data_IF_107171015541
#
_entry.id   IF_107171015541
#
_cell.length_a   1.000
_cell.length_b   1.000
_cell.length_c   1.000
_cell.angle_alpha   90.00
_cell.angle_beta   90.00
_cell.angle_gamma   90.00
#
_symmetry.space_group_name_H-M   'P 1'
#
loop_
_entity.id
_entity.type
_entity.pdbx_description
1 polymer ?
#
# COMPACT_ATOMS: atom_id res chain seq x y z
N UNK A 1 -7.73 -3.84 3.47
CA UNK A 1 -7.10 -2.42 3.69
C UNK A 1 -8.09 -1.79 5.11
N UNK A 2 -7.70 -0.83 5.88
CA UNK A 2 -8.13 -0.75 7.04
C UNK A 2 -8.99 0.50 6.95
N UNK A 3 -9.70 1.34 8.22
CA UNK A 3 -10.10 2.39 7.78
C UNK A 3 -9.53 2.67 9.64
N UNK A 4 -8.97 4.22 9.99
CA UNK A 4 -9.14 4.71 11.18
C UNK A 4 -10.87 5.12 11.80
N UNK A 5 -10.56 4.26 13.06
CA UNK A 5 -12.01 5.13 13.23
C UNK A 5 -12.10 5.62 14.44
N UNK A 6 -11.02 5.45 15.42
CA UNK A 6 -10.06 6.32 16.70
C UNK A 6 -8.55 6.57 16.21
N UNK A 7 -8.62 8.45 16.48
CA UNK A 7 -7.34 9.24 16.30
C UNK A 7 -7.39 9.86 15.09
N UNK A 8 -6.34 9.84 13.83
CA UNK A 8 -6.30 10.91 13.02
C UNK A 8 -7.79 10.33 11.69
N UNK A 9 -8.38 11.14 11.72
CA UNK A 9 -9.65 10.34 10.69
C UNK A 9 -9.42 10.71 9.12
N UNK A 10 -10.45 9.78 7.91
CA UNK A 10 -10.12 9.75 6.89
C UNK A 10 -8.76 9.24 6.24
N UNK A 11 -7.92 8.14 7.33
CA UNK A 11 -7.38 7.53 6.98
C UNK A 11 -6.90 5.88 6.85
N UNK A 12 -6.25 5.76 5.27
CA UNK A 12 -6.90 4.50 5.24
C UNK A 12 -5.56 3.90 5.40
N UNK A 13 -5.25 2.34 5.43
CA UNK A 13 -4.26 2.12 6.00
C UNK A 13 -4.20 0.51 4.99
N UNK A 14 -3.17 0.83 4.10
CA UNK A 14 -2.82 -1.13 3.16
C UNK A 14 -1.55 -1.14 4.09
N UNK A 15 -1.10 -2.63 4.11
CA UNK A 15 -0.25 -3.76 4.35
C UNK A 15 0.06 -4.80 3.35
N UNK A 16 1.19 -4.78 2.96
CA UNK A 16 1.44 -5.18 2.02
C UNK A 16 3.00 -6.12 1.84
N UNK A 17 2.70 -7.61 2.11
CA UNK A 17 3.77 -8.07 2.20
C UNK A 17 4.43 -9.08 0.88
N UNK A 18 5.87 -8.75 1.06
CA UNK A 18 6.52 -8.72 -0.38
C UNK A 18 7.61 -9.97 0.49
N UNK A 19 8.37 -10.73 -0.72
CA UNK A 19 9.82 -11.39 0.12
C UNK A 19 10.60 -10.57 0.38
N UNK A 20 10.92 -9.76 -0.26
CA UNK A 20 11.87 -9.18 -0.84
C UNK A 20 11.75 -7.33 -1.69
N UNK A 21 12.69 -6.09 -1.00
CA UNK A 21 12.59 -5.11 -1.43
C UNK A 21 12.19 -5.34 -3.46
N UNK A 22 13.01 -5.98 -4.02
CA UNK A 22 13.12 -6.63 -5.62
C UNK A 22 11.64 -6.64 -6.23
N UNK A 23 11.87 -7.66 -5.65
CA UNK A 23 9.95 -8.32 -5.63
C UNK A 23 8.54 -7.47 -5.25
N UNK A 24 8.86 -6.34 -4.77
CA UNK A 24 8.05 -5.20 -4.30
C UNK A 24 8.30 -4.59 -5.36
N UNK A 25 9.74 -3.80 -6.31
CA UNK A 25 9.74 -2.85 -6.92
C UNK A 25 8.38 -3.48 -8.27
N UNK A 26 9.02 -4.76 -8.76
CA UNK A 26 8.49 -5.83 -9.93
C UNK A 26 6.94 -5.66 -9.86
N UNK A 27 6.56 -5.58 -9.03
CA UNK A 27 5.25 -5.95 -8.27
C UNK A 27 4.78 -4.73 -9.24
N UNK A 28 5.09 -3.45 -8.42
CA UNK A 28 4.25 -2.20 -8.11
C UNK A 28 4.61 -2.09 -9.45
N UNK A 29 5.98 -1.97 -10.80
CA UNK A 29 5.64 -1.97 -12.09
C UNK A 29 4.77 -3.04 -12.96
N UNK A 30 4.85 -4.06 -12.54
CA UNK A 30 4.45 -5.11 -13.21
C UNK A 30 2.02 -4.71 -12.86
N UNK A 31 2.11 -3.90 -12.05
CA UNK A 31 0.76 -3.16 -11.53
C UNK A 31 -0.21 -1.92 -12.86
N UNK A 32 1.50 -1.06 -13.24
CA UNK A 32 0.79 0.15 -14.04
C UNK A 32 0.80 -1.13 -15.46
N UNK A 33 1.06 -2.13 -15.73
CA UNK A 33 0.79 -2.99 -17.05
C UNK A 33 -0.53 -3.44 -16.79
N UNK A 34 -1.23 -3.76 -16.13
CA UNK A 34 -2.64 -3.71 -15.88
C UNK A 34 -3.66 -3.44 -16.31
N UNK A 35 -4.54 -3.30 -17.51
CA UNK A 35 -5.13 -2.45 -18.05
C UNK A 35 -6.31 -1.56 -17.22
N UNK A 36 -7.08 -0.57 -17.06
CA UNK A 36 -7.59 0.25 -16.26
C UNK A 36 -6.72 0.53 -14.51
N UNK A 37 -5.28 0.25 -14.53
CA UNK A 37 -4.89 0.09 -13.17
C UNK A 37 -4.58 2.11 -13.16
N UNK A 38 -4.05 2.37 -14.40
CA UNK A 38 -4.19 3.84 -14.92
C UNK A 38 -5.08 5.13 -14.68
N UNK A 39 -6.67 4.34 -15.19
CA UNK A 39 -7.62 5.01 -14.55
C UNK A 39 -8.17 5.04 -12.93
N UNK A 40 -7.69 4.09 -12.76
CA UNK A 40 -7.95 3.82 -11.18
C UNK A 40 -6.97 4.68 -10.29
N UNK A 41 -6.12 4.97 -10.52
CA UNK A 41 -5.36 5.73 -10.24
C UNK A 41 -5.29 7.48 -10.40
N UNK A 42 -5.78 7.63 -11.35
CA UNK A 42 -6.47 8.64 -11.68
C UNK A 42 -7.67 9.18 -11.54
N UNK A 43 -8.33 8.64 -10.70
CA UNK A 43 -9.83 8.87 -10.32
C UNK A 43 -9.31 9.24 -8.29
N UNK A 44 -8.20 8.34 -7.99
CA UNK A 44 -8.10 8.22 -6.89
C UNK A 44 -6.98 8.94 -6.34
N UNK A 45 -6.18 9.22 -6.87
CA UNK A 45 -5.18 10.13 -6.15
C UNK A 45 -5.45 11.58 -5.86
N UNK A 46 -6.32 11.90 -6.67
CA UNK A 46 -7.21 13.95 -5.92
C UNK A 46 -7.70 13.14 -4.95
N UNK A 47 -8.46 12.15 -4.74
CA UNK A 47 -8.94 12.65 -3.57
C UNK A 47 -7.92 12.45 -2.08
N UNK A 48 -6.88 12.05 -2.41
CA UNK A 48 -5.48 11.56 -1.29
C UNK A 48 -5.05 13.48 -0.92
N UNK A 49 -4.94 14.04 -0.13
CA UNK A 49 -4.21 14.62 0.88
C UNK A 49 -3.13 14.78 0.71
N UNK A 50 -2.69 13.50 1.79
CA UNK A 50 -1.21 13.30 2.03
C UNK A 50 -1.21 11.60 2.17
N UNK A 51 0.27 11.09 1.73
CA UNK A 51 0.16 9.60 1.22
C UNK A 51 1.61 9.52 2.15
N UNK A 52 1.79 8.56 2.61
CA UNK A 52 3.09 8.01 3.73
C UNK A 52 2.80 6.44 3.19
N UNK A 53 4.47 6.32 3.09
CA UNK A 53 4.81 4.62 3.57
C UNK A 53 5.78 4.51 4.20
N UNK A 54 6.21 3.26 4.63
CA UNK A 54 7.16 2.54 5.55
C UNK A 54 7.29 1.66 5.22
N UNK A 55 8.62 1.19 5.76
CA UNK A 55 8.92 -0.75 5.04
C UNK A 55 9.25 -1.29 6.46
N UNK A 56 8.75 -2.12 7.71
CA UNK A 56 9.02 -2.59 8.53
C UNK A 56 9.02 -3.92 8.23
N UNK A 57 10.10 -4.92 9.21
CA UNK A 57 10.92 -5.81 9.37
C UNK A 57 9.73 -6.51 10.75
N UNK A 58 8.59 -7.68 10.23
CA UNK A 58 8.61 -8.54 11.34
C UNK A 58 9.19 -9.13 12.29
N UNK A 59 9.65 -8.88 13.45
CA UNK A 59 9.96 -9.53 14.63
C UNK A 59 9.74 -11.26 14.43
N UNK A 60 10.80 -12.00 14.58
CA UNK A 60 10.87 -13.37 15.08
C UNK A 60 9.71 -14.22 15.27
N UNK A 61 8.66 -13.61 16.28
CA UNK A 61 7.23 -13.66 16.94
C UNK A 61 6.28 -13.79 16.67
N UNK A 62 6.48 -12.34 15.36
CA UNK A 62 5.64 -12.12 14.78
C UNK A 62 4.53 -13.14 14.01
N UNK A 63 3.22 -13.23 14.27
CA UNK A 63 2.35 -14.30 13.26
C UNK A 63 1.97 -14.17 12.57
N UNK A 64 2.89 -12.98 11.76
CA UNK A 64 2.03 -12.47 10.29
C UNK A 64 4.21 -12.51 9.62
N UNK A 65 4.60 -13.76 8.90
CA UNK A 65 5.71 -13.62 9.04
C UNK A 65 5.33 -13.39 7.32
#
# INVERSE_FOLDING_TARGET
GFFTHIGEQNVVHHLWGYKDLQTRKETREMAWSKPGWDECVAYTVPLIRQMKSRILIPTPFSPVQ
#
